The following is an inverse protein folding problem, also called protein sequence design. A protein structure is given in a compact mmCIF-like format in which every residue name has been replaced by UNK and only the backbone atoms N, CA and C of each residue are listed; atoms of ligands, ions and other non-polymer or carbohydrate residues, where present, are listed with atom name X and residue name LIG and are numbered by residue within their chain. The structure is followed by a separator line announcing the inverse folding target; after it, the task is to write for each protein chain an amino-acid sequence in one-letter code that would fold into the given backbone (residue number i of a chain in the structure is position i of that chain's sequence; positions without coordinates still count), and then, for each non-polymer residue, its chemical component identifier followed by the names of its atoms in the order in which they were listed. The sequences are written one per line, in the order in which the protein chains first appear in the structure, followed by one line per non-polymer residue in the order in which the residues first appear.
data_IF_183445601241
#
_entry.id   IF_183445601241
#
_cell.length_a   1.000
_cell.length_b   1.000
_cell.length_c   1.000
_cell.angle_alpha   90.00
_cell.angle_beta   90.00
_cell.angle_gamma   90.00
#
_symmetry.space_group_name_H-M   'P 1'
#
loop_
_entity.id
_entity.type
_entity.pdbx_description
1 polymer ?
#
# COMPACT_ATOMS: atom_id res chain seq x y z
N UNK A 1 0.61 -12.13 -0.54
CA UNK A 1 1.88 -12.11 0.27
C UNK A 1 2.81 -11.67 -0.84
N UNK A 2 3.31 -10.12 -0.60
CA UNK A 2 4.51 -10.02 -1.54
C UNK A 2 5.90 -10.88 -0.60
N UNK A 3 6.51 -11.65 -0.87
CA UNK A 3 7.26 -12.39 -0.13
C UNK A 3 8.26 -11.67 -0.56
N UNK A 4 9.52 -10.49 0.05
CA UNK A 4 10.20 -9.83 0.23
C UNK A 4 11.28 -11.12 0.47
N UNK A 5 11.59 -11.14 -0.78
CA UNK A 5 12.56 -12.73 -0.42
C UNK A 5 14.01 -12.32 -0.23
N UNK A 6 14.37 -12.27 1.30
CA UNK A 6 15.63 -11.63 1.86
C UNK A 6 16.08 -12.83 1.54
N UNK A 7 17.25 -12.52 0.82
CA UNK A 7 18.59 -14.05 0.73
C UNK A 7 19.46 -13.43 2.17
N UNK A 8 18.88 -14.85 3.16
CA UNK A 8 20.10 -14.59 4.12
C UNK A 8 21.46 -15.00 4.03
N UNK A 9 21.73 -15.76 2.93
CA UNK A 9 23.29 -16.45 2.70
C UNK A 9 24.03 -14.98 2.13
N UNK A 10 23.29 -14.20 1.61
CA UNK A 10 23.86 -13.23 1.02
C UNK A 10 24.40 -11.65 2.23
N UNK A 11 23.19 -11.77 3.03
CA UNK A 11 23.22 -11.07 3.99
C UNK A 11 24.44 -11.20 5.37
N UNK A 12 24.77 -13.08 5.56
CA UNK A 12 25.52 -13.48 6.38
C UNK A 12 26.81 -13.36 5.67
N UNK A 13 26.96 -13.45 3.98
CA UNK A 13 28.22 -13.40 3.39
C UNK A 13 28.80 -11.96 3.16
N UNK A 14 27.56 -10.76 3.47
CA UNK A 14 28.70 -10.02 3.39
C UNK A 14 28.70 -9.44 4.62
N UNK A 15 28.02 -9.49 5.83
CA UNK A 15 28.63 -9.28 6.89
C UNK A 15 30.11 -9.99 7.42
N UNK A 16 30.38 -11.19 7.20
CA UNK A 16 31.28 -11.75 6.91
C UNK A 16 32.82 -10.90 6.62
N UNK A 17 32.32 -11.17 5.40
CA UNK A 17 33.07 -10.14 4.23
C UNK A 17 33.28 -8.48 4.58
N UNK A 18 32.62 -8.01 6.19
CA UNK A 18 33.07 -6.68 6.83
C UNK A 18 33.36 -7.23 8.12
N UNK A 19 34.32 -8.41 8.19
CA UNK A 19 34.90 -8.81 9.67
C UNK A 19 34.10 -9.73 10.54
N UNK A 20 32.65 -9.45 10.15
CA UNK A 20 32.05 -9.86 11.54
C UNK A 20 32.03 -11.48 11.54
N UNK A 21 32.27 -12.08 12.46
CA UNK A 21 32.00 -13.90 12.64
C UNK A 21 30.82 -14.08 12.75
N UNK A 22 30.91 -15.47 12.19
CA UNK A 22 30.24 -16.35 11.25
C UNK A 22 28.74 -16.39 12.35
N UNK A 23 29.52 -16.70 13.98
CA UNK A 23 28.33 -17.00 14.44
C UNK A 23 27.40 -15.80 14.71
N UNK A 24 27.91 -14.70 14.97
CA UNK A 24 26.82 -13.64 14.87
C UNK A 24 26.32 -12.92 13.49
N UNK A 25 27.04 -13.15 12.73
CA UNK A 25 26.35 -13.23 11.33
C UNK A 25 25.14 -13.87 10.91
N UNK A 26 25.28 -15.19 12.05
CA UNK A 26 24.09 -15.98 11.50
C UNK A 26 23.16 -15.50 12.70
N UNK A 27 23.08 -15.02 13.95
CA UNK A 27 22.39 -14.85 14.82
C UNK A 27 21.60 -13.39 14.50
N UNK A 28 22.26 -12.47 13.72
CA UNK A 28 22.35 -11.20 13.22
C UNK A 28 21.37 -11.87 12.15
N UNK A 29 20.88 -12.70 11.12
CA UNK A 29 20.41 -13.08 9.95
C UNK A 29 18.74 -13.67 10.86
N UNK A 30 19.04 -14.12 11.43
CA UNK A 30 17.79 -14.97 12.72
C UNK A 30 16.85 -14.15 12.86
N UNK A 31 17.22 -13.03 13.75
CA UNK A 31 16.88 -12.04 13.92
C UNK A 31 16.19 -10.68 13.41
N UNK A 32 16.90 -10.35 12.29
CA UNK A 32 16.16 -9.82 11.08
C UNK A 32 15.00 -11.04 10.80
N UNK A 33 15.09 -11.94 10.07
CA UNK A 33 13.91 -12.87 9.81
C UNK A 33 13.01 -13.37 10.66
N UNK A 34 13.17 -12.94 12.16
CA UNK A 34 11.94 -13.16 13.65
C UNK A 34 11.42 -11.81 13.03
N UNK A 35 12.01 -10.90 13.41
CA UNK A 35 11.35 -9.16 13.12
C UNK A 35 10.68 -9.19 11.85
N UNK A 36 11.31 -9.64 10.68
CA UNK A 36 10.53 -9.53 9.34
C UNK A 36 9.33 -10.65 9.62
N UNK A 37 9.05 -11.45 10.43
CA UNK A 37 8.07 -12.43 10.76
C UNK A 37 6.80 -11.75 11.58
N UNK A 38 7.20 -11.34 12.35
CA UNK A 38 6.17 -10.44 13.45
C UNK A 38 5.33 -8.88 12.85
N UNK A 39 6.76 -8.12 11.88
CA UNK A 39 5.77 -7.10 11.02
C UNK A 39 4.52 -7.77 10.60
N UNK A 40 3.65 -6.99 10.75
CA UNK A 40 2.26 -7.04 10.34
C UNK A 40 2.09 -5.95 9.27
N UNK A 41 2.66 -6.55 8.04
CA UNK A 41 2.90 -5.59 6.61
C UNK A 41 1.21 -5.81 6.12
N UNK A 42 1.11 -4.08 5.60
CA UNK A 42 0.13 -3.92 4.99
C UNK A 42 0.70 -3.84 3.28
N UNK A 43 0.34 -4.82 2.60
CA UNK A 43 0.21 -4.91 1.57
C UNK A 43 -0.25 -3.28 -0.12
N UNK A 44 0.41 -3.52 -0.97
CA UNK A 44 -0.38 -2.96 -1.85
C UNK A 44 -1.78 -3.05 -2.73
N UNK A 45 -1.91 -4.71 -2.14
CA UNK A 45 -2.97 -4.99 -2.61
C UNK A 45 -4.21 -4.79 -1.20
N UNK A 46 -3.74 -5.16 -0.11
CA UNK A 46 -4.68 -4.63 1.20
C UNK A 46 -5.28 -3.26 0.74
N UNK A 47 -4.21 -2.19 0.35
CA UNK A 47 -4.60 -0.70 -0.01
C UNK A 47 -5.15 -0.59 -0.55
N UNK A 48 -5.35 -1.43 -1.92
CA UNK A 48 -6.32 -1.26 -2.72
C UNK A 48 -7.62 -2.04 -2.36
N UNK A 49 -7.68 -2.97 -1.83
CA UNK A 49 -9.09 -3.25 -1.09
C UNK A 49 -9.99 -2.01 -0.67
N UNK A 50 -8.94 -1.59 0.20
CA UNK A 50 -9.47 -0.10 1.16
C UNK A 50 -9.89 0.68 0.28
N UNK A 51 -9.26 1.13 -0.50
CA UNK A 51 -9.43 2.25 -1.75
C UNK A 51 -10.83 1.92 -2.77
N UNK A 52 -11.08 0.43 -2.65
CA UNK A 52 -11.68 0.73 -3.90
C UNK A 52 -13.06 1.12 -3.32
N UNK A 53 -13.61 0.81 -2.08
CA UNK A 53 -15.13 1.35 -2.16
C UNK A 53 -15.35 2.98 -1.83
N UNK A 54 -13.64 3.39 -1.33
CA UNK A 54 -13.75 5.29 -1.55
C UNK A 54 -13.84 5.47 -2.80
N UNK A 55 -13.32 4.96 -4.11
CA UNK A 55 -13.66 5.60 -5.07
C UNK A 55 -14.85 5.48 -5.68
N UNK A 56 -15.47 3.85 -5.21
CA UNK A 56 -16.90 3.70 -5.98
C UNK A 56 -17.43 5.22 -5.43
N UNK A 57 -17.59 5.66 -4.12
CA UNK A 57 -18.27 6.60 -3.56
C UNK A 57 -18.02 8.10 -4.19
N UNK A 58 -16.48 8.34 -4.44
CA UNK A 58 -16.30 9.49 -4.73
C UNK A 58 -16.39 9.84 -6.46
N UNK A 59 -16.81 8.07 -7.39
CA UNK A 59 -17.23 8.49 -8.66
C UNK A 59 -18.91 8.11 -8.54
N UNK A 60 -19.48 7.79 -7.83
CA UNK A 60 -20.85 8.03 -7.46
C UNK A 60 -21.09 9.59 -7.10
N UNK A 61 -20.39 10.38 -6.06
CA UNK A 61 -20.51 11.60 -5.97
C UNK A 61 -20.34 12.74 -6.96
N UNK A 62 -19.77 12.33 -8.19
CA UNK A 62 -19.24 13.15 -9.11
C UNK A 62 -20.06 13.24 -10.40
N UNK A 63 -21.07 12.02 -10.22
CA UNK A 63 -22.11 11.61 -11.40
C UNK A 63 -23.37 12.24 -10.49
N UNK A 64 -24.08 12.38 -9.16
CA UNK A 64 -24.66 13.06 -8.50
C UNK A 64 -24.24 14.70 -8.83
N UNK A 65 -23.13 15.43 -8.42
CA UNK A 65 -23.35 17.01 -8.81
C UNK A 65 -23.28 17.29 -10.27
N UNK A 66 -22.96 16.20 -11.12
CA UNK A 66 -23.04 16.62 -12.33
C UNK A 66 -24.50 16.48 -12.76
N UNK A 67 -25.38 15.36 -11.85
CA UNK A 67 -27.03 15.97 -12.28
C UNK A 67 -27.25 16.61 -11.46
N UNK A 68 -26.85 16.95 -10.59
CA UNK A 68 -27.72 18.47 -9.62
C UNK A 68 -27.23 20.09 -10.39
N UNK A 69 -26.02 20.06 -10.67
CA UNK A 69 -25.83 21.05 -11.88
C UNK A 69 -26.67 21.24 -12.96
N UNK A 70 -26.52 20.04 -13.50
CA UNK A 70 -27.43 19.99 -15.13
C UNK A 70 -29.08 20.47 -14.47
N UNK A 71 -29.23 20.16 -13.33
CA UNK A 71 -30.96 20.06 -12.93
C UNK A 71 -30.70 22.01 -12.37
N UNK A 72 -29.78 22.67 -11.92
CA UNK A 72 -29.88 23.73 -11.41
C UNK A 72 -29.77 24.79 -12.65
N UNK A 73 -29.16 24.28 -13.52
CA UNK A 73 -28.50 25.23 -14.92
C UNK A 73 -29.80 25.09 -15.56
N UNK A 74 -30.89 23.75 -16.16
CA UNK A 74 -32.10 24.14 -16.65
C UNK A 74 -32.79 24.99 -15.99
N UNK A 75 -33.02 25.09 -14.86
CA UNK A 75 -34.03 25.95 -13.95
C UNK A 75 -33.49 27.25 -14.38
N UNK A 76 -32.30 27.89 -13.84
CA UNK A 76 -31.77 28.72 -14.61
C UNK A 76 -32.07 29.12 -16.12
N UNK A 77 -32.18 28.27 -16.97
CA UNK A 77 -32.39 28.97 -18.11
C UNK A 77 -33.50 28.88 -18.55
N UNK A 78 -34.78 27.91 -17.57
CA UNK A 78 -36.26 28.31 -17.70
C UNK A 78 -36.68 29.44 -17.13
N UNK A 79 -36.45 29.89 -16.29
CA UNK A 79 -36.48 31.16 -15.41
C UNK A 79 -36.09 32.71 -15.62
N UNK A 80 -34.82 32.45 -16.55
CA UNK A 80 -34.68 33.46 -17.41
C UNK A 80 -34.59 33.74 -19.03
N UNK A 81 -35.22 32.26 -19.70
CA UNK A 81 -35.40 32.74 -21.26
C UNK A 81 -36.84 31.72 -21.42
#
# INVERSE_FOLDING_TARGET
MASITSDTHKFIRRLKEAGVPESQAEAMAEALRDAQGEAELVTKQDMQLELAPIKADVQLIKWMLGILLAGVASLVIKSFF
#
